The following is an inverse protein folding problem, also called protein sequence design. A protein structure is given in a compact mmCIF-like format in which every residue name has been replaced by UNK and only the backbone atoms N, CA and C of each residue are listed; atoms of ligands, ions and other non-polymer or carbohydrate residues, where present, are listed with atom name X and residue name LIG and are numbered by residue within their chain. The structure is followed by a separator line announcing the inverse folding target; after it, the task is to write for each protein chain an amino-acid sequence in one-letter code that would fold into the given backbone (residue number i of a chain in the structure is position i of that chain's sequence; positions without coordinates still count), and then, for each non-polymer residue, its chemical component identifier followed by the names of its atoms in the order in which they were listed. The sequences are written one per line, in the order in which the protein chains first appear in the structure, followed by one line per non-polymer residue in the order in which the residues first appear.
data_IF_478268724131
#
_entry.id   IF_478268724131
#
_cell.length_a   1.000
_cell.length_b   1.000
_cell.length_c   1.000
_cell.angle_alpha   90.00
_cell.angle_beta   90.00
_cell.angle_gamma   90.00
#
_symmetry.space_group_name_H-M   'P 1'
#
loop_
_entity.id
_entity.type
_entity.pdbx_description
1 polymer ?
#
# COMPACT_ATOMS: atom_id res chain seq x y z
N UNK A 1 -24.33 17.97 -2.99
CA UNK A 1 -23.94 17.02 -4.04
C UNK A 1 -22.30 17.70 -4.04
N UNK A 2 -21.15 16.58 -3.78
CA UNK A 2 -21.22 15.63 -3.52
C UNK A 2 -19.55 15.37 -2.46
N UNK A 3 -19.76 14.84 -1.52
CA UNK A 3 -18.47 14.22 -1.02
C UNK A 3 -18.47 12.44 -0.81
N UNK A 4 -18.54 12.61 -2.38
CA UNK A 4 -17.83 11.16 -2.74
C UNK A 4 -16.19 11.26 -3.25
N UNK A 5 -15.69 11.47 -1.52
CA UNK A 5 -14.21 10.64 -2.11
C UNK A 5 -14.17 9.38 -0.76
N UNK A 6 -15.13 8.36 -1.55
CA UNK A 6 -14.23 7.38 -1.05
C UNK A 6 -13.17 7.27 -0.64
N UNK A 7 -12.44 7.27 0.35
CA UNK A 7 -11.31 7.91 0.84
C UNK A 7 -10.29 6.26 0.08
N UNK A 8 -9.59 6.67 -0.77
CA UNK A 8 -9.38 5.39 -1.73
C UNK A 8 -8.30 4.96 -1.28
N UNK A 9 -8.13 3.99 -0.59
CA UNK A 9 -6.79 3.60 -0.02
C UNK A 9 -5.83 3.09 -1.25
N UNK A 10 -4.73 3.62 -1.30
CA UNK A 10 -3.69 3.32 -2.67
C UNK A 10 -2.37 2.23 -2.12
N UNK A 11 -2.18 1.39 -1.56
CA UNK A 11 -0.89 0.29 -1.73
C UNK A 11 0.11 0.35 -2.85
N UNK A 12 1.08 1.97 -2.48
CA UNK A 12 2.64 1.75 -3.35
C UNK A 12 3.39 0.70 -3.14
N UNK A 13 3.80 -0.18 -4.23
CA UNK A 13 4.67 -1.01 -3.90
C UNK A 13 5.88 -0.90 -4.25
N UNK A 14 7.03 -0.55 -4.10
CA UNK A 14 8.61 -0.62 -4.72
C UNK A 14 9.45 -1.63 -3.98
N UNK A 15 10.42 -1.78 -4.92
CA UNK A 15 11.25 -2.38 -4.12
C UNK A 15 13.00 -1.50 -4.30
N UNK A 16 13.16 -1.57 -2.72
CA UNK A 16 14.20 -1.56 -2.01
C UNK A 16 15.16 -1.21 -2.24
N UNK A 17 16.84 -0.11 -2.47
CA UNK A 17 17.78 -0.47 -2.08
C UNK A 17 18.60 -1.93 -1.86
N UNK A 18 17.60 -2.45 -0.74
CA UNK A 18 18.05 -4.16 -0.26
C UNK A 18 17.61 -4.75 -1.20
N UNK A 19 16.98 -4.76 -2.12
CA UNK A 19 16.69 -5.77 -3.27
C UNK A 19 15.16 -6.34 -2.98
N UNK A 20 14.62 -6.10 -1.39
CA UNK A 20 13.30 -6.20 -1.29
C UNK A 20 12.19 -5.33 -1.45
N UNK A 21 10.91 -6.17 -1.26
CA UNK A 21 9.83 -5.22 -1.82
C UNK A 21 9.19 -4.46 -0.68
N UNK A 22 8.70 -3.66 -0.57
CA UNK A 22 8.46 -2.11 0.11
C UNK A 22 6.89 -1.69 -0.36
N UNK A 23 6.17 -1.68 0.66
CA UNK A 23 4.86 -0.68 0.41
C UNK A 23 4.43 0.36 1.29
N UNK A 24 4.04 1.44 0.40
CA UNK A 24 3.83 2.72 1.32
C UNK A 24 2.24 2.29 1.12
N UNK A 25 1.37 3.06 2.13
CA UNK A 25 -0.29 2.65 2.28
C UNK A 25 -0.56 4.70 1.94
N UNK A 26 -1.53 4.92 1.53
CA UNK A 26 -1.95 6.39 1.03
C UNK A 26 -3.78 6.33 1.34
N UNK A 27 -4.21 7.00 2.40
CA UNK A 27 -5.55 7.38 1.90
C UNK A 27 -5.88 9.23 1.29
N UNK A 28 -5.79 9.07 -0.10
CA UNK A 28 -5.71 9.48 -0.54
C UNK A 28 -4.22 10.21 -0.98
N UNK A 29 -3.79 11.54 -0.61
CA UNK A 29 -2.82 12.40 0.09
C UNK A 29 -1.81 11.79 0.54
N UNK A 30 -2.62 11.14 2.46
CA UNK A 30 -2.33 11.06 3.32
C UNK A 30 -1.20 9.65 3.19
N UNK A 31 0.01 9.30 3.69
CA UNK A 31 0.10 8.03 4.11
C UNK A 31 0.08 7.50 5.59
N UNK A 32 -0.75 6.73 5.62
CA UNK A 32 -1.29 6.24 6.76
C UNK A 32 -0.35 5.02 7.45
N UNK A 33 0.43 4.59 6.29
CA UNK A 33 1.56 3.06 6.91
C UNK A 33 2.21 2.50 5.68
N UNK A 34 3.16 1.67 6.37
CA UNK A 34 4.28 1.77 5.62
C UNK A 34 4.74 0.12 5.84
N UNK A 35 4.78 -0.56 5.00
CA UNK A 35 4.97 -2.32 4.90
C UNK A 35 6.56 -2.65 4.31
N UNK A 36 7.41 -3.10 4.76
CA UNK A 36 9.04 -3.05 4.66
C UNK A 36 9.28 -4.81 4.58
N UNK A 37 11.01 -5.22 4.03
CA UNK A 37 11.02 -6.38 4.38
C UNK A 37 10.20 -8.09 3.59
N UNK A 38 9.40 -7.42 2.66
CA UNK A 38 8.89 -8.84 1.75
C UNK A 38 9.86 -8.99 0.78
N UNK A 39 9.56 -10.57 0.42
CA UNK A 39 10.26 -11.41 -0.44
C UNK A 39 9.42 -10.73 -2.30
N UNK A 40 8.18 -10.63 -2.13
CA UNK A 40 7.21 -10.38 -3.21
C UNK A 40 6.85 -9.22 -2.99
N UNK A 41 6.08 -8.50 -4.31
CA UNK A 41 4.90 -7.60 -4.14
C UNK A 41 3.53 -8.17 -3.61
N UNK A 42 4.05 -9.88 -3.44
CA UNK A 42 2.04 -10.18 -3.15
C UNK A 42 2.14 -10.32 -1.85
N UNK A 43 3.95 -10.58 -1.42
CA UNK A 43 3.85 -10.60 0.15
C UNK A 43 3.83 -9.24 0.69
N UNK A 44 3.86 -7.53 -0.10
CA UNK A 44 3.54 -6.51 0.57
C UNK A 44 2.22 -6.49 0.72
N UNK A 45 1.34 -6.92 -0.30
CA UNK A 45 -0.49 -6.82 -0.45
C UNK A 45 -0.75 -7.60 0.85
N UNK A 46 -0.29 -8.69 1.08
CA UNK A 46 -0.90 -9.35 2.11
C UNK A 46 -0.39 -8.58 3.50
N UNK A 47 0.64 -8.17 3.76
CA UNK A 47 0.78 -8.06 4.97
C UNK A 47 0.54 -6.48 5.20
N UNK A 48 -0.11 -5.99 3.90
CA UNK A 48 -1.18 -4.60 4.29
C UNK A 48 -2.62 -4.92 4.84
N UNK A 49 -3.17 -6.15 4.29
CA UNK A 49 -4.39 -7.08 4.54
C UNK A 49 -4.12 -7.38 6.27
N UNK A 50 -3.06 -7.94 6.23
CA UNK A 50 -2.62 -8.53 8.20
C UNK A 50 -3.34 -7.74 8.90
N UNK A 51 -2.82 -5.84 8.67
CA UNK A 51 -2.98 -5.06 9.27
C UNK A 51 -4.26 -4.10 9.24
N UNK A 52 -5.11 -5.20 9.09
CA UNK A 52 -6.63 -4.44 8.15
C UNK A 52 -6.74 -3.70 7.46
N UNK A 53 -5.74 -2.97 6.54
CA UNK A 53 -5.54 -2.01 5.18
C UNK A 53 -6.49 -2.65 3.97
N UNK A 54 -7.32 -2.43 3.71
CA UNK A 54 -7.89 -3.57 2.35
C UNK A 54 -7.60 -2.45 1.62
N UNK A 55 -6.53 -2.15 0.61
CA UNK A 55 -6.34 -0.79 -0.66
C UNK A 55 -7.30 -1.09 -2.12
N UNK A 56 -8.08 -0.54 -2.25
CA UNK A 56 -8.83 -0.02 -2.87
C UNK A 56 -7.93 -0.22 -4.78
N UNK A 57 -6.74 0.52 -4.48
CA UNK A 57 -6.01 0.49 -5.66
C UNK A 57 -4.07 -0.12 -5.15
N UNK A 58 -3.86 -0.72 -6.12
CA UNK A 58 -2.30 -1.21 -5.85
C UNK A 58 -1.83 -0.56 -7.11
N UNK A 59 -0.57 -0.11 -6.80
CA UNK A 59 0.61 -0.28 -7.88
C UNK A 59 2.16 -0.83 -7.54
N UNK A 60 2.38 -0.50 -8.89
CA UNK A 60 3.76 -1.08 -8.57
C UNK A 60 4.50 -0.87 -9.60
N UNK A 61 6.25 -0.78 -8.85
CA UNK A 61 7.27 -0.05 -9.73
C UNK A 61 8.44 -0.85 -9.78
#
# INVERSE_FOLDING_TARGET
MEHDIDETVTLRIYRAPSGQWAGRIFAGEEEIGAVAGCESPAAVEQAARETGVFPNHVEVY
#
